data_IF_583789031791
#
_entry.id   IF_583789031791
#
_cell.length_a   1.000
_cell.length_b   1.000
_cell.length_c   1.000
_cell.angle_alpha   90.00
_cell.angle_beta   90.00
_cell.angle_gamma   90.00
#
_symmetry.space_group_name_H-M   'P 1'
#
loop_
_entity.id
_entity.type
_entity.pdbx_description
1 polymer ?
#
# COMPACT_ATOMS: atom_id res chain seq x y z
N UNK A 1 -3.41 10.73 15.81
CA UNK A 1 -2.74 10.84 16.77
C UNK A 1 -2.00 11.79 16.91
N UNK A 2 -0.89 11.53 15.96
CA UNK A 2 0.00 12.67 15.74
C UNK A 2 -0.45 14.12 15.51
N UNK A 3 -1.36 14.35 14.97
CA UNK A 3 -1.74 16.15 14.43
C UNK A 3 -2.34 16.43 15.75
N UNK A 4 -3.34 15.79 16.54
CA UNK A 4 -3.88 15.98 17.85
C UNK A 4 -2.28 16.01 18.84
N UNK A 5 -1.44 15.63 18.89
CA UNK A 5 -0.07 15.77 20.15
C UNK A 5 0.66 16.87 19.54
N UNK A 6 0.77 17.36 18.07
CA UNK A 6 1.18 18.65 17.82
C UNK A 6 0.44 19.77 17.98
N UNK A 7 -1.08 19.59 17.64
CA UNK A 7 -1.91 20.63 18.36
C UNK A 7 -2.01 20.68 19.94
N UNK A 8 -1.80 19.82 20.44
CA UNK A 8 -1.66 19.73 21.69
C UNK A 8 -0.86 20.58 22.57
N UNK A 9 0.61 20.27 22.01
CA UNK A 9 2.05 21.18 22.03
C UNK A 9 1.66 22.82 21.98
N UNK A 10 1.13 22.53 20.53
CA UNK A 10 1.17 24.01 20.22
C UNK A 10 0.44 25.07 21.17
N UNK A 11 -0.79 24.60 21.81
CA UNK A 11 -1.72 25.19 23.04
C UNK A 11 -0.68 24.94 24.03
N UNK A 12 0.28 23.93 24.57
CA UNK A 12 0.66 24.10 25.71
C UNK A 12 1.84 25.31 25.38
N UNK A 13 2.64 25.61 24.27
CA UNK A 13 3.88 26.54 23.95
C UNK A 13 2.98 27.88 24.15
N UNK A 14 1.86 27.80 23.41
CA UNK A 14 0.70 29.22 23.67
C UNK A 14 0.61 29.72 24.96
N UNK A 15 0.27 29.06 26.22
CA UNK A 15 0.14 28.98 27.44
C UNK A 15 1.42 29.29 28.35
N UNK A 16 2.89 28.65 28.13
CA UNK A 16 3.91 29.10 28.81
C UNK A 16 5.03 29.46 27.97
N UNK A 17 4.48 30.47 27.55
CA UNK A 17 5.66 30.77 26.29
C UNK A 17 6.71 30.70 25.64
N UNK A 18 6.88 29.71 26.05
CA UNK A 18 8.22 28.60 25.45
C UNK A 18 8.30 28.43 23.98
N UNK A 19 9.50 29.19 23.95
CA UNK A 19 9.59 29.31 22.36
C UNK A 19 10.48 28.21 22.01
N UNK A 20 10.99 26.95 22.33
CA UNK A 20 11.45 25.98 22.48
C UNK A 20 10.10 24.85 21.63
N UNK A 21 8.99 24.96 22.81
CA UNK A 21 8.12 24.73 22.52
C UNK A 21 7.75 24.42 21.12
N UNK A 22 7.27 25.47 20.74
CA UNK A 22 7.25 26.19 19.55
C UNK A 22 8.03 25.52 18.17
N UNK A 23 9.31 25.49 17.97
CA UNK A 23 9.91 25.18 17.09
C UNK A 23 10.10 23.51 17.39
N UNK A 24 9.51 22.57 18.69
CA UNK A 24 9.65 21.23 17.72
C UNK A 24 8.37 21.60 17.31
N UNK A 25 6.84 21.90 17.84
CA UNK A 25 5.45 21.93 17.00
C UNK A 25 5.77 22.50 15.84
N UNK A 26 6.51 23.23 15.57
CA UNK A 26 6.57 23.42 14.17
C UNK A 26 7.33 22.11 13.10
N UNK A 27 8.64 22.03 13.59
CA UNK A 27 9.50 20.74 13.33
C UNK A 27 8.64 19.33 13.06
N UNK A 28 7.77 19.28 13.74
CA UNK A 28 6.81 18.17 13.75
C UNK A 28 5.56 18.16 12.98
N UNK A 29 5.18 19.52 12.87
CA UNK A 29 3.96 19.56 11.62
C UNK A 29 4.49 19.47 10.16
N UNK A 30 5.57 20.02 9.86
CA UNK A 30 6.61 20.04 8.86
C UNK A 30 7.15 18.81 8.22
N UNK A 31 7.38 17.90 9.24
CA UNK A 31 7.21 16.86 8.92
C UNK A 31 6.28 15.89 8.55
N UNK A 32 5.63 15.94 8.99
CA UNK A 32 3.74 15.66 9.11
C UNK A 32 3.90 16.05 7.18
N UNK A 33 3.59 16.82 6.78
CA UNK A 33 3.62 17.67 5.98
C UNK A 33 4.20 16.77 4.64
N UNK A 34 5.71 16.66 4.97
CA UNK A 34 6.71 16.25 4.24
C UNK A 34 6.34 14.46 4.30
N UNK A 35 5.82 13.51 4.94
CA UNK A 35 5.94 12.31 5.79
C UNK A 35 4.09 11.87 4.31
N UNK A 36 3.47 12.95 4.62
CA UNK A 36 2.46 12.61 3.60
C UNK A 36 2.40 12.98 2.15
N UNK A 37 3.27 14.30 1.99
CA UNK A 37 3.56 13.97 0.48
C UNK A 37 4.54 13.03 -0.31
N UNK A 38 5.14 12.30 0.37
CA UNK A 38 6.19 11.27 0.05
C UNK A 38 5.68 10.09 0.13
N UNK A 39 4.61 9.68 0.96
CA UNK A 39 3.52 8.80 1.17
C UNK A 39 2.97 8.33 -0.76
N UNK A 40 1.97 10.42 -0.48
CA UNK A 40 1.22 9.94 -2.04
C UNK A 40 2.30 9.92 -2.58
N UNK A 41 3.31 10.60 -2.81
CA UNK A 41 4.21 10.18 -4.41
C UNK A 41 4.77 8.72 -4.62
N UNK A 42 4.86 7.97 -3.52
CA UNK A 42 5.18 6.64 -3.96
C UNK A 42 4.45 5.84 -4.59
N UNK A 43 3.34 6.01 -4.92
CA UNK A 43 1.87 5.23 -5.39
C UNK A 43 1.85 6.24 -6.35
N UNK A 44 2.37 7.54 -6.80
CA UNK A 44 1.84 8.19 -7.89
C UNK A 44 2.72 7.66 -9.37
N UNK A 45 2.50 7.12 -10.49
CA UNK A 45 3.03 7.31 -11.63
C UNK A 45 3.53 5.22 -11.40
N UNK A 46 3.05 4.24 -10.73
CA UNK A 46 2.63 3.22 -11.10
C UNK A 46 2.16 2.68 -11.66
N UNK A 47 2.83 1.63 -12.51
CA UNK A 47 2.06 0.65 -13.78
C UNK A 47 1.88 -0.53 -12.72
N UNK A 48 0.59 -1.43 -13.29
CA UNK A 48 -0.20 -2.28 -12.84
C UNK A 48 -0.20 -3.11 -13.99
N UNK A 49 0.14 -4.39 -14.28
CA UNK A 49 -0.41 -5.34 -15.18
C UNK A 49 -0.30 -6.69 -14.43
N UNK A 50 -1.68 -7.47 -14.88
CA UNK A 50 -1.84 -9.02 -14.65
C UNK A 50 -0.89 -9.61 -15.27
N UNK A 51 0.03 -10.81 -14.66
CA UNK A 51 1.23 -11.15 -14.79
C UNK A 51 0.51 -12.57 -14.92
N UNK A 52 -0.23 -13.15 -14.20
CA UNK A 52 -1.15 -14.57 -14.47
C UNK A 52 -1.47 -15.13 -13.25
N UNK A 53 -2.61 -15.74 -12.98
CA UNK A 53 -2.68 -16.84 -12.15
C UNK A 53 -3.34 -18.34 -11.97
N UNK A 54 -2.44 -18.89 -11.12
CA UNK A 54 -2.10 -20.23 -11.64
C UNK A 54 -3.85 -21.05 -11.35
N UNK A 55 -3.81 -22.04 -11.84
CA UNK A 55 -5.37 -22.88 -11.84
C UNK A 55 -5.14 -23.59 -10.55
N UNK A 56 -5.39 -23.51 -9.45
CA UNK A 56 -5.65 -24.14 -7.99
C UNK A 56 -6.86 -25.36 -8.07
N UNK A 57 -6.62 -26.23 -7.32
CA UNK A 57 -8.22 -26.79 -7.21
C UNK A 57 -8.85 -26.55 -5.47
N UNK A 58 -9.85 -26.99 -5.56
CA UNK A 58 -11.33 -26.25 -4.59
C UNK A 58 -10.32 -26.20 -3.50
N UNK A 59 -10.19 -25.31 -2.43
CA UNK A 59 -9.39 -25.72 -1.17
C UNK A 59 -7.84 -25.05 -1.56
N UNK A 60 -7.55 -24.71 -2.34
CA UNK A 60 -6.39 -23.89 -2.00
C UNK A 60 -6.72 -22.63 -2.74
N UNK A 61 -5.62 -21.91 -2.13
CA UNK A 61 -5.39 -20.67 -2.43
C UNK A 61 -5.39 -19.79 -3.58
N UNK A 62 -5.91 -19.50 -4.16
CA UNK A 62 -5.59 -18.94 -5.74
C UNK A 62 -4.59 -17.63 -5.55
N UNK A 63 -3.02 -18.50 -5.99
CA UNK A 63 -2.21 -16.76 -6.17
C UNK A 63 -1.97 -16.07 -7.70
N UNK A 64 -2.81 -15.11 -7.52
CA UNK A 64 -2.78 -13.38 -8.45
C UNK A 64 -1.65 -13.10 -8.65
N UNK A 65 -1.04 -12.92 -9.42
CA UNK A 65 0.50 -12.68 -10.08
C UNK A 65 0.19 -11.39 -10.86
N UNK A 66 0.34 -10.24 -9.78
CA UNK A 66 0.10 -8.82 -10.41
C UNK A 66 1.42 -8.08 -10.39
N UNK A 67 2.04 -7.80 -11.62
CA UNK A 67 3.54 -6.99 -12.28
C UNK A 67 2.35 -5.19 -11.79
N UNK A 68 3.87 -4.92 -11.05
CA UNK A 68 4.36 -3.89 -10.45
C UNK A 68 5.48 -3.11 -11.08
N UNK A 69 5.07 -1.72 -12.08
CA UNK A 69 6.43 -1.68 -12.53
C UNK A 69 6.85 0.03 -12.17
N UNK A 70 7.60 0.19 -11.79
CA UNK A 70 8.10 1.74 -11.84
C UNK A 70 8.71 2.57 -12.76
N UNK A 71 8.09 2.99 -13.80
CA UNK A 71 8.82 3.67 -14.70
C UNK A 71 9.76 5.00 -14.09
N UNK A 72 9.29 5.56 -12.79
CA UNK A 72 9.90 6.82 -12.15
C UNK A 72 11.53 6.50 -12.60
N UNK A 73 12.18 7.32 -11.72
CA UNK A 73 14.05 7.04 -11.53
C UNK A 73 13.85 6.75 -9.86
N UNK A 74 12.85 7.53 -9.57
CA UNK A 74 12.37 7.24 -7.35
C UNK A 74 12.51 5.69 -7.42
N UNK A 75 13.16 5.52 -6.23
CA UNK A 75 12.96 4.12 -5.78
C UNK A 75 11.27 4.33 -5.06
N UNK A 76 11.08 3.26 -4.96
CA UNK A 76 9.61 3.20 -4.46
C UNK A 76 9.24 2.26 -3.59
N UNK A 77 9.84 2.20 -2.00
CA UNK A 77 9.66 0.97 -1.17
C UNK A 77 8.41 0.88 -0.18
N UNK A 78 8.14 0.19 0.54
CA UNK A 78 6.98 -0.89 1.35
C UNK A 78 5.89 -0.59 0.37
N UNK A 79 5.62 -1.04 -0.67
CA UNK A 79 4.54 -1.77 -1.95
C UNK A 79 3.42 -2.63 -1.30
N UNK A 80 2.39 -2.43 -1.19
CA UNK A 80 2.11 -3.84 -0.55
C UNK A 80 0.31 -3.87 -1.31
N UNK A 81 -0.04 -5.17 -1.69
CA UNK A 81 -1.22 -5.32 -2.43
C UNK A 81 -2.15 -5.73 -0.71
N UNK A 82 -3.17 -5.23 -1.63
CA UNK A 82 -4.38 -5.76 -0.80
C UNK A 82 -6.20 -6.18 -1.13
N UNK A 83 -6.43 -7.04 -0.57
CA UNK A 83 -8.14 -6.62 -1.14
C UNK A 83 -8.84 -7.91 0.07
N UNK A 84 -9.98 -6.98 0.55
CA UNK A 84 -10.97 -7.74 1.40
C UNK A 84 -10.20 -8.35 3.36
N UNK A 85 -9.27 -7.75 3.23
CA UNK A 85 -8.55 -8.58 4.61
C UNK A 85 -7.30 -9.19 4.09
N UNK A 86 -7.10 -9.60 2.60
CA UNK A 86 -5.62 -10.02 2.73
C UNK A 86 -4.74 -9.25 1.94
N UNK A 87 -3.87 -9.54 2.40
CA UNK A 87 -3.20 -8.64 2.23
C UNK A 87 -1.23 -9.55 1.83
N UNK A 88 -0.76 -8.86 0.62
CA UNK A 88 0.70 -9.66 0.12
C UNK A 88 1.39 -9.27 0.32
N UNK A 89 3.06 -9.80 0.62
CA UNK A 89 3.79 -9.27 1.00
C UNK A 89 4.48 -8.02 0.79
N UNK A 90 5.32 -7.42 2.06
CA UNK A 90 5.72 -5.92 1.53
C UNK A 90 7.11 -5.72 0.48
N UNK A 91 6.88 -5.28 -0.32
CA UNK A 91 8.01 -5.23 -1.25
C UNK A 91 8.52 -3.64 -1.73
N UNK A 92 9.78 -3.49 -1.96
CA UNK A 92 10.70 -2.44 -2.26
C UNK A 92 10.58 -2.79 -4.01
N UNK A 93 10.66 -1.51 -4.35
CA UNK A 93 10.40 -1.47 -6.17
C UNK A 93 11.36 -0.51 -6.62
N UNK A 94 12.65 -1.07 -7.04
CA UNK A 94 13.78 0.31 -7.33
C UNK A 94 13.08 0.88 -9.05
N UNK A 95 13.97 1.84 -8.99
CA UNK A 95 14.10 3.10 -9.94
C UNK A 95 14.25 2.04 -11.72
N UNK A 96 13.02 2.00 -12.31
CA UNK A 96 12.94 1.20 -13.62
C UNK A 96 12.55 -0.14 -13.12
N UNK A 97 12.11 -0.76 -12.11
CA UNK A 97 12.08 -2.28 -12.01
C UNK A 97 10.62 -2.51 -12.43
N UNK A 98 10.58 -3.58 -12.91
CA UNK A 98 9.13 -4.30 -12.61
C UNK A 98 9.38 -5.71 -11.85
N UNK A 99 7.97 -5.71 -10.91
CA UNK A 99 8.31 -6.66 -9.74
C UNK A 99 6.87 -7.51 -9.40
N UNK A 100 7.05 -8.79 -9.46
CA UNK A 100 5.50 -9.59 -9.30
C UNK A 100 5.01 -9.77 -7.93
N UNK A 101 4.15 -9.00 -7.61
CA UNK A 101 3.50 -9.35 -6.60
C UNK A 101 2.50 -10.44 -6.27
N UNK A 102 2.45 -10.89 -4.87
CA UNK A 102 1.70 -12.63 -5.37
C UNK A 102 0.32 -12.01 -3.97
N UNK A 103 -0.69 -12.26 -4.87
CA UNK A 103 -2.06 -12.22 -3.66
C UNK A 103 -2.67 -13.35 -3.70
N UNK A 104 -2.72 -13.73 -2.19
CA UNK A 104 -3.49 -14.83 -2.26
C UNK A 104 -4.71 -15.07 -2.00
N UNK A 105 -5.59 -15.59 -2.72
CA UNK A 105 -7.56 -15.72 -2.35
C UNK A 105 -7.51 -16.80 -2.30
N UNK A 106 -8.09 -17.85 -0.98
CA UNK A 106 -8.95 -18.71 -0.94
C UNK A 106 -9.98 -18.64 -1.80
N UNK A 107 -9.64 -20.25 -2.18
CA UNK A 107 -10.52 -20.37 -2.79
C UNK A 107 -11.76 -21.66 -2.33
N UNK A 108 -13.37 -21.69 -2.50
CA UNK A 108 -13.77 -23.04 -1.45
C UNK A 108 -14.62 -23.99 -2.50
N UNK A 109 -15.09 -23.08 -3.64
CA UNK A 109 -15.87 -23.45 -4.44
C UNK A 109 -15.13 -23.73 -5.74
N UNK A 110 -15.29 -25.17 -6.71
CA UNK A 110 -14.81 -25.07 -8.17
C UNK A 110 -15.51 -24.19 -8.92
N UNK A 111 -15.02 -23.62 -9.74
CA UNK A 111 -15.05 -22.34 -10.62
C UNK A 111 -14.33 -21.51 -10.95
N UNK A 112 -15.01 -19.88 -11.80
CA UNK A 112 -14.27 -19.01 -12.24
C UNK A 112 -13.84 -18.33 -11.18
N UNK A 113 -12.98 -17.86 -10.07
CA UNK A 113 -12.78 -16.84 -9.15
C UNK A 113 -12.68 -15.89 -10.06
N UNK A 114 -12.74 -14.60 -9.62
CA UNK A 114 -12.83 -13.48 -10.45
C UNK A 114 -12.35 -12.54 -8.71
N UNK A 115 -11.64 -11.60 -9.64
CA UNK A 115 -10.78 -10.53 -8.58
C UNK A 115 -11.03 -8.85 -9.37
N UNK A 116 -12.32 -8.88 -8.91
CA UNK A 116 -12.62 -7.09 -9.55
C UNK A 116 -11.87 -5.94 -9.06
N UNK A 117 -11.53 -6.07 -7.99
CA UNK A 117 -11.16 -4.73 -7.27
C UNK A 117 -10.16 -5.24 -6.16
N UNK A 118 -8.80 -4.82 -6.04
CA UNK A 118 -8.22 -4.69 -5.45
C UNK A 118 -7.19 -3.20 -5.03
N UNK A 119 -6.24 -3.23 -4.14
CA UNK A 119 -6.02 -2.03 -3.89
C UNK A 119 -4.10 -2.24 -4.14
N UNK A 120 -3.63 -1.37 -3.56
CA UNK A 120 -2.15 -1.22 -3.63
C UNK A 120 -2.25 -0.08 -2.09
N UNK A 121 -1.35 -0.45 -1.37
CA UNK A 121 -0.56 0.29 -0.32
C UNK A 121 0.87 0.77 -0.19
N UNK A 122 0.90 1.89 0.63
CA UNK A 122 2.21 1.97 1.17
C UNK A 122 2.24 3.03 2.27
N UNK A 123 3.07 2.32 3.58
CA UNK A 123 2.89 3.34 5.05
C UNK A 123 4.56 3.94 4.92
N UNK A 124 5.34 3.86 3.86
CA UNK A 124 6.45 4.33 3.94
C UNK A 124 6.66 6.22 4.23
N UNK A 125 7.21 6.94 4.88
CA UNK A 125 8.09 6.42 5.36
C UNK A 125 8.30 6.22 6.81
N UNK A 126 7.27 7.01 7.65
CA UNK A 126 7.02 6.66 8.80
C UNK A 126 6.09 5.84 9.86
N UNK A 127 5.17 5.00 9.04
CA UNK A 127 4.27 4.78 9.06
C UNK A 127 2.83 5.62 9.89
N UNK A 128 3.11 6.94 9.64
CA UNK A 128 2.47 7.78 10.13
C UNK A 128 0.92 8.00 9.44
N UNK A 129 1.07 7.85 8.07
CA UNK A 129 0.61 7.78 7.37
C UNK A 129 0.15 6.80 5.89
N UNK A 130 -1.10 6.20 5.96
CA UNK A 130 -1.09 5.32 4.51
C UNK A 130 -1.26 5.96 3.48
N UNK A 131 -1.34 5.83 2.37
CA UNK A 131 -1.55 6.22 1.04
C UNK A 131 -2.02 4.87 0.51
N UNK A 132 -2.80 4.61 -0.46
CA UNK A 132 -3.77 3.84 -1.02
C UNK A 132 -4.10 3.74 -2.21
N UNK A 133 -4.19 3.33 -3.40
CA UNK A 133 -5.19 3.35 -4.60
C UNK A 133 -5.48 2.26 -4.98
N UNK A 134 -6.99 2.17 -5.19
CA UNK A 134 -8.02 1.02 -6.11
C UNK A 134 -7.81 0.51 -6.87
N UNK A 135 -7.71 -0.19 -7.57
CA UNK A 135 -7.98 -1.00 -9.28
C UNK A 135 -8.90 -1.65 -8.98
N UNK A 136 -9.82 -1.44 -10.59
CA UNK A 136 -10.51 -2.30 -10.63
C UNK A 136 -9.97 -3.05 -12.09
N UNK A 137 -9.55 -4.48 -11.69
CA UNK A 137 -9.33 -4.90 -13.05
C UNK A 137 -10.00 -6.26 -13.05
N UNK A 138 -10.45 -6.64 -13.97
CA UNK A 138 -11.34 -7.84 -14.43
C UNK A 138 -9.96 -9.21 -14.22
N UNK A 139 -9.93 -9.80 -13.59
CA UNK A 139 -8.73 -10.90 -13.13
C UNK A 139 -9.74 -11.86 -13.26
N UNK A 140 -9.21 -13.27 -13.53
CA UNK A 140 -10.15 -14.60 -13.77
C UNK A 140 -8.79 -15.29 -13.63
N UNK A 141 -9.67 -16.30 -12.45
CA UNK A 141 -8.99 -17.63 -12.66
C UNK A 141 -9.74 -19.35 -11.99
N UNK A 142 -8.60 -20.39 -12.89
CA UNK A 142 -9.72 -21.36 -13.07
C UNK A 142 -9.48 -22.11 -11.81
N UNK A 143 -10.59 -23.06 -10.94
CA UNK A 143 -10.76 -23.64 -9.63
C UNK A 143 -11.04 -24.78 -10.53
N UNK A 144 -10.18 -26.01 -9.93
CA UNK A 144 -10.38 -27.23 -10.40
C UNK A 144 -11.13 -28.29 -9.30
N UNK A 145 -11.92 -29.07 -9.54
CA UNK A 145 -12.99 -29.88 -8.69
C UNK A 145 -11.15 -30.43 -8.00
N UNK A 146 -11.48 -30.89 -6.90
CA UNK A 146 -11.36 -31.67 -5.68
C UNK A 146 -10.92 -33.31 -6.50
N UNK A 147 -9.48 -33.78 -6.57
CA UNK A 147 -9.03 -34.91 -7.14
C UNK A 147 -9.92 -35.70 -6.08
#
# INVERSE_FOLDING_TARGET
>A
MFALMSFTMLLGSMNYNNNLSFVLTFLLTSLGFVSMHQCQRNLVGLELSFAGVDPVFAGQAAEFQIAITNHSKNHRPHLQLYIGGIVSEIDDLAAGESRVFHLEVPTQQRGRIRLDRFGVRTLFPFELFRAWAWLHMDLHGLVYPRP
#
